data_IF_668889460418
#
_entry.id   IF_668889460418
#
_cell.length_a   1.000
_cell.length_b   1.000
_cell.length_c   1.000
_cell.angle_alpha   90.00
_cell.angle_beta   90.00
_cell.angle_gamma   90.00
#
_symmetry.space_group_name_H-M   'P 1'
#
loop_
_entity.id
_entity.type
_entity.pdbx_description
1 polymer ?
#
# COMPACT_ATOMS: atom_id res chain seq x y z
N UNK A 1 31.67 61.60 54.35
CA UNK A 1 30.47 61.33 54.61
C UNK A 1 29.75 60.87 53.49
N UNK A 2 29.56 60.93 52.26
CA UNK A 2 28.62 60.55 51.62
C UNK A 2 28.89 59.63 50.89
N UNK A 3 30.52 59.60 50.88
CA UNK A 3 31.12 58.18 50.16
C UNK A 3 30.88 56.71 50.85
N UNK A 4 30.82 56.73 52.24
CA UNK A 4 30.48 55.55 52.70
C UNK A 4 29.05 55.19 52.84
N UNK A 5 28.04 55.73 52.70
CA UNK A 5 26.81 55.26 52.10
C UNK A 5 26.25 55.31 50.76
N UNK A 6 27.11 55.65 50.27
CA UNK A 6 27.11 55.54 48.67
C UNK A 6 27.37 53.70 48.79
N UNK A 7 28.59 53.18 49.00
CA UNK A 7 28.68 52.12 49.11
C UNK A 7 28.10 50.83 50.18
N UNK A 8 27.98 51.56 51.10
CA UNK A 8 26.36 50.56 51.91
C UNK A 8 25.05 50.03 51.39
N UNK A 9 25.05 51.57 50.28
CA UNK A 9 23.75 51.69 49.58
C UNK A 9 23.53 50.69 48.35
N UNK A 10 25.17 50.40 47.78
CA UNK A 10 25.33 49.51 46.81
C UNK A 10 25.92 48.09 47.23
N UNK A 11 26.27 47.95 48.32
CA UNK A 11 26.17 46.54 48.88
C UNK A 11 25.25 45.97 49.54
N UNK A 12 23.84 46.65 49.56
CA UNK A 12 22.83 46.40 49.73
C UNK A 12 22.09 46.08 48.73
N UNK A 13 22.08 46.76 47.54
CA UNK A 13 21.39 46.28 46.15
C UNK A 13 21.98 45.31 45.42
N UNK A 14 23.37 45.26 45.64
CA UNK A 14 23.93 43.47 45.00
C UNK A 14 23.43 42.42 46.35
N UNK A 15 22.99 42.73 47.54
CA UNK A 15 22.84 41.84 48.40
C UNK A 15 21.24 41.13 48.00
N UNK A 16 20.56 42.40 47.54
CA UNK A 16 18.97 41.95 47.18
C UNK A 16 19.03 41.69 45.70
N UNK A 17 20.06 41.93 44.92
CA UNK A 17 19.66 41.26 43.55
C UNK A 17 19.93 40.06 43.54
N UNK A 18 21.46 39.45 44.77
CA UNK A 18 22.17 38.17 44.53
C UNK A 18 20.98 37.46 45.22
N UNK A 19 20.37 37.66 46.22
CA UNK A 19 19.26 36.79 46.94
C UNK A 19 17.51 36.91 46.01
N UNK A 20 17.63 37.30 44.92
CA UNK A 20 16.46 37.51 44.21
C UNK A 20 16.30 35.48 43.80
N UNK A 21 15.37 35.03 44.22
CA UNK A 21 15.30 33.66 43.69
C UNK A 21 14.91 33.68 42.57
N UNK A 22 15.91 32.97 41.73
CA UNK A 22 15.08 32.69 40.32
C UNK A 22 13.81 31.86 40.28
N UNK A 23 12.77 32.07 39.87
CA UNK A 23 11.93 31.63 39.12
C UNK A 23 12.04 30.84 38.32
N UNK A 24 13.51 29.89 38.64
CA UNK A 24 13.00 28.43 37.60
C UNK A 24 12.12 27.45 38.02
N UNK A 25 11.20 27.64 36.60
CA UNK A 25 10.17 26.53 36.44
C UNK A 25 10.71 25.23 37.03
N UNK A 26 10.65 25.19 38.58
CA UNK A 26 10.83 23.66 38.49
C UNK A 26 9.89 23.10 38.07
N UNK A 27 10.08 22.14 37.24
CA UNK A 27 9.23 21.42 36.73
C UNK A 27 8.92 20.10 37.37
N UNK A 28 7.05 20.48 37.99
CA UNK A 28 6.98 19.04 39.29
C UNK A 28 6.59 18.25 38.46
N UNK A 29 7.53 17.08 39.24
CA UNK A 29 6.97 15.67 38.64
C UNK A 29 5.93 15.51 38.82
N UNK A 30 4.60 15.70 37.96
CA UNK A 30 3.49 14.96 38.29
C UNK A 30 3.04 13.71 38.58
N UNK A 31 2.60 13.85 39.59
CA UNK A 31 2.45 12.70 40.94
C UNK A 31 2.11 11.63 40.13
N UNK A 32 2.30 10.24 39.94
CA UNK A 32 1.77 9.14 39.33
C UNK A 32 2.55 8.22 40.54
N UNK A 33 1.23 7.98 41.79
CA UNK A 33 1.94 7.07 43.33
C UNK A 33 1.16 5.90 43.00
N UNK A 34 1.10 4.98 41.63
CA UNK A 34 0.51 4.31 41.17
C UNK A 34 1.99 3.47 40.72
N UNK A 35 2.05 1.81 41.34
CA UNK A 35 3.14 1.13 40.85
C UNK A 35 3.29 0.67 39.69
N UNK A 36 3.87 1.28 39.01
CA UNK A 36 3.94 1.23 37.29
C UNK A 36 4.15 -0.49 36.84
N UNK A 37 3.18 -0.45 36.48
CA UNK A 37 2.82 -2.42 35.96
C UNK A 37 3.89 -2.58 34.43
N UNK A 38 5.09 -3.12 34.45
CA UNK A 38 5.66 -3.26 33.33
C UNK A 38 4.87 -3.94 32.50
N UNK A 39 4.49 -3.22 31.40
CA UNK A 39 4.18 -3.77 29.74
C UNK A 39 4.78 -4.08 28.68
N UNK A 40 4.58 -4.98 27.82
CA UNK A 40 5.60 -5.29 26.53
C UNK A 40 4.85 -4.25 25.92
N UNK A 41 5.51 -3.69 24.73
CA UNK A 41 5.21 -3.19 23.51
C UNK A 41 6.04 -3.42 22.33
N UNK A 42 5.37 -3.15 21.05
CA UNK A 42 5.78 -3.39 20.02
C UNK A 42 6.21 -2.29 19.07
N UNK A 43 7.63 -1.65 18.82
CA UNK A 43 7.19 -0.44 18.00
C UNK A 43 6.29 -0.97 16.50
N UNK A 44 5.55 -0.37 16.03
CA UNK A 44 4.84 -0.47 14.70
C UNK A 44 5.73 0.26 13.49
N UNK A 45 5.81 -0.53 12.16
CA UNK A 45 6.69 -0.02 11.58
C UNK A 45 5.50 -0.57 9.79
N UNK A 46 5.32 0.26 9.07
CA UNK A 46 4.38 1.23 8.25
C UNK A 46 4.69 -0.07 6.94
N UNK A 47 3.94 -0.71 6.75
CA UNK A 47 4.52 -1.43 5.69
C UNK A 47 3.38 -1.60 4.13
N UNK A 48 3.27 -2.02 3.24
CA UNK A 48 2.63 -2.08 2.15
C UNK A 48 1.91 -3.62 2.13
N UNK A 49 0.90 -3.30 2.48
CA UNK A 49 -0.34 -4.81 2.35
C UNK A 49 -1.08 -4.69 1.23
N UNK A 50 -0.32 -5.63 0.49
CA UNK A 50 -1.69 -5.94 -0.99
C UNK A 50 -3.14 -6.31 -0.41
N UNK A 51 -4.04 -6.56 -0.74
CA UNK A 51 -5.18 -7.18 -0.62
C UNK A 51 -5.92 -7.69 -1.72
N UNK A 52 -5.60 -8.83 -1.71
CA UNK A 52 -6.73 -9.54 -3.21
C UNK A 52 -7.57 -9.79 -2.79
N UNK A 53 -8.28 -10.10 -4.42
CA UNK A 53 -9.54 -10.33 -4.50
C UNK A 53 -9.84 -11.73 -5.07
N UNK A 54 -9.60 -13.17 -4.52
CA UNK A 54 -10.18 -14.05 -5.79
C UNK A 54 -11.56 -14.14 -5.80
N UNK A 55 -11.56 -14.15 -7.42
CA UNK A 55 -12.73 -14.04 -8.28
C UNK A 55 -13.14 -15.40 -9.31
N UNK A 56 -13.94 -16.32 -9.39
CA UNK A 56 -13.89 -16.90 -10.30
C UNK A 56 -14.59 -16.13 -11.73
N UNK A 57 -14.19 -16.59 -12.21
CA UNK A 57 -14.20 -15.69 -13.94
C UNK A 57 -14.44 -16.66 -14.96
N UNK A 58 -14.97 -16.49 -16.07
CA UNK A 58 -14.73 -17.52 -17.38
C UNK A 58 -14.02 -16.11 -18.43
N UNK A 59 -13.37 -17.15 -19.65
CA UNK A 59 -12.61 -16.44 -20.85
C UNK A 59 -13.47 -16.47 -21.42
N UNK A 60 -13.60 -15.67 -22.33
CA UNK A 60 -14.81 -15.32 -23.65
C UNK A 60 -13.38 -15.09 -24.61
N UNK A 61 -13.52 -15.61 -26.50
CA UNK A 61 -12.79 -15.31 -26.93
C UNK A 61 -13.69 -14.02 -27.67
N UNK A 62 -12.64 -13.12 -28.58
CA UNK A 62 -12.87 -12.05 -29.09
C UNK A 62 -14.10 -12.43 -29.72
N UNK A 63 -13.56 -12.93 -30.79
CA UNK A 63 -14.20 -13.57 -32.25
C UNK A 63 -14.33 -15.18 -31.97
N UNK A 64 -15.71 -15.62 -32.19
CA UNK A 64 -15.70 -17.38 -32.42
C UNK A 64 -16.93 -17.31 -33.91
N UNK A 65 -16.22 -18.06 -34.61
CA UNK A 65 -17.02 -18.53 -36.06
C UNK A 65 -16.94 -19.99 -36.27
N UNK A 66 -18.58 -20.65 -36.30
CA UNK A 66 -18.45 -21.79 -36.48
C UNK A 66 -18.61 -21.77 -38.10
N UNK A 67 -17.65 -23.09 -38.89
CA UNK A 67 -17.57 -22.73 -40.46
C UNK A 67 -18.48 -23.55 -40.67
N UNK A 68 -19.73 -22.95 -41.64
CA UNK A 68 -20.50 -24.17 -42.27
C UNK A 68 -19.80 -24.52 -43.96
N UNK A 69 -20.37 -25.54 -44.44
CA UNK A 69 -20.33 -25.88 -45.93
C UNK A 69 -21.56 -24.73 -46.33
N UNK A 70 -21.50 -24.39 -47.75
CA UNK A 70 -22.03 -23.72 -48.58
C UNK A 70 -22.67 -24.35 -49.51
N UNK A 71 -22.22 -25.73 -49.79
CA UNK A 71 -22.71 -26.56 -50.86
C UNK A 71 -23.28 -27.57 -49.94
N UNK A 72 -23.83 -28.22 -50.18
CA UNK A 72 -24.52 -29.99 -50.47
C UNK A 72 -23.42 -30.73 -50.81
N UNK A 73 -22.93 -31.91 -49.57
CA UNK A 73 -22.31 -32.51 -50.31
C UNK A 73 -21.90 -33.82 -49.06
N UNK A 74 -20.80 -34.33 -49.27
CA UNK A 74 -20.32 -35.79 -48.65
C UNK A 74 -19.05 -35.15 -47.93
N UNK A 75 -18.52 -34.82 -46.85
CA UNK A 75 -17.25 -34.48 -46.24
C UNK A 75 -15.83 -35.85 -46.80
N UNK A 76 -15.43 -35.16 -47.33
CA UNK A 76 -14.40 -36.24 -48.51
C UNK A 76 -12.97 -36.15 -47.24
N UNK A 77 -12.67 -35.14 -46.83
CA UNK A 77 -11.19 -35.02 -45.84
C UNK A 77 -11.20 -33.91 -44.63
N UNK A 78 -10.61 -34.17 -43.96
CA UNK A 78 -10.52 -33.32 -42.78
C UNK A 78 -8.89 -32.93 -42.85
N UNK A 79 -8.62 -31.49 -43.02
CA UNK A 79 -6.95 -31.44 -43.62
C UNK A 79 -6.15 -30.39 -42.28
N UNK A 80 -6.88 -30.90 -41.24
CA UNK A 80 -6.39 -30.10 -39.41
C UNK A 80 -6.43 -31.37 -38.32
N UNK A 81 -5.94 -30.85 -37.98
CA UNK A 81 -5.55 -31.59 -36.06
C UNK A 81 -6.59 -31.00 -35.20
N UNK A 82 -6.90 -31.60 -34.18
CA UNK A 82 -7.39 -30.63 -33.17
C UNK A 82 -6.44 -29.53 -32.17
N UNK A 83 -6.66 -28.50 -32.03
CA UNK A 83 -6.19 -27.47 -31.20
C UNK A 83 -4.84 -27.21 -32.55
N UNK A 84 -4.83 -27.08 -33.59
CA UNK A 84 -3.63 -26.73 -34.73
C UNK A 84 -4.76 -25.33 -34.75
N UNK A 85 -3.63 -24.42 -35.10
CA UNK A 85 -3.82 -22.81 -35.38
C UNK A 85 -3.70 -22.55 -36.84
N UNK A 86 -4.81 -22.49 -37.42
CA UNK A 86 -5.37 -22.54 -38.77
C UNK A 86 -5.59 -20.62 -39.65
N UNK A 87 -4.58 -20.91 -40.66
CA UNK A 87 -5.05 -19.42 -41.62
C UNK A 87 -5.96 -19.09 -41.97
N UNK A 88 -6.36 -17.84 -42.26
CA UNK A 88 -7.47 -17.40 -43.66
C UNK A 88 -7.07 -17.87 -45.05
N UNK A 89 -8.09 -19.15 -45.30
CA UNK A 89 -7.78 -19.49 -46.75
C UNK A 89 -7.05 -20.66 -46.93
N UNK A 90 -6.61 -20.83 -45.42
CA UNK A 90 -6.35 -22.48 -45.16
C UNK A 90 -7.16 -23.59 -45.21
N UNK A 91 -7.08 -24.87 -46.30
CA UNK A 91 -8.18 -25.52 -46.55
C UNK A 91 -8.41 -26.42 -45.15
N UNK A 92 -9.51 -26.57 -44.71
CA UNK A 92 -9.54 -27.66 -43.46
C UNK A 92 -10.31 -28.60 -43.39
N UNK A 93 -11.17 -28.80 -44.46
CA UNK A 93 -12.37 -29.76 -44.94
C UNK A 93 -12.32 -29.42 -46.70
N UNK A 94 -12.37 -30.98 -47.30
CA UNK A 94 -13.05 -30.64 -48.56
C UNK A 94 -14.54 -31.56 -48.50
N UNK A 95 -15.33 -30.97 -49.82
CA UNK A 95 -16.48 -31.74 -49.39
C UNK A 95 -16.70 -32.25 -51.18
N UNK A 96 -17.10 -33.01 -51.41
CA UNK A 96 -17.71 -33.93 -52.73
C UNK A 96 -19.22 -33.83 -53.02
N UNK A 97 -19.22 -32.53 -54.06
CA UNK A 97 -20.76 -32.22 -54.34
C UNK A 97 -21.48 -32.93 -55.58
N UNK A 98 -20.61 -34.09 -55.74
CA UNK A 98 -20.74 -35.14 -57.14
C UNK A 98 -21.66 -36.49 -57.15
N UNK A 99 -21.78 -36.57 -54.74
CA UNK A 99 -22.45 -37.36 -54.60
C UNK A 99 -23.51 -37.22 -54.19
N UNK A 100 -24.06 -35.87 -55.16
CA UNK A 100 -25.80 -35.52 -54.74
C UNK A 100 -26.22 -35.57 -56.65
#
# INVERSE_FOLDING_TARGET
MWALSALVVLAVAWALYAHWPSMAHKDRPMGMGGRAEPVAAVAVVPQDVPVYIDALGTVTPTQSVTVITQVDGILASVEFKEGQQVRKGQVIARIDDRAL
#
